data_IF_086521658986
#
_entry.id   IF_086521658986
#
_cell.length_a   1.000
_cell.length_b   1.000
_cell.length_c   1.000
_cell.angle_alpha   90.00
_cell.angle_beta   90.00
_cell.angle_gamma   90.00
#
_symmetry.space_group_name_H-M   'P 1'
#
loop_
_entity.id
_entity.type
_entity.pdbx_description
1 polymer ?
#
# COMPACT_ATOMS: atom_id res chain seq x y z
N UNK A 1 8.02 -2.71 14.54
CA UNK A 1 6.72 -3.18 14.03
C UNK A 1 6.19 -2.85 13.60
N UNK A 2 5.46 -1.38 13.48
CA UNK A 2 4.60 -0.68 12.60
C UNK A 2 5.16 -0.61 11.32
N UNK A 3 6.54 -0.58 10.93
CA UNK A 3 7.32 -0.19 9.71
C UNK A 3 6.81 -1.79 9.11
N UNK A 4 7.06 -2.78 9.71
CA UNK A 4 7.24 -4.73 9.33
C UNK A 4 5.82 -4.44 8.95
N UNK A 5 4.65 -3.88 9.40
CA UNK A 5 3.10 -3.81 9.03
C UNK A 5 2.80 -3.15 8.26
N UNK A 6 3.50 -1.87 7.69
CA UNK A 6 2.88 -0.89 6.77
C UNK A 6 3.83 -1.69 5.72
N UNK A 7 4.98 -1.98 5.24
CA UNK A 7 5.47 -2.68 4.16
C UNK A 7 4.60 -4.08 3.55
N UNK A 8 3.97 -4.43 4.52
CA UNK A 8 3.64 -5.79 4.53
C UNK A 8 1.95 -5.63 3.93
N UNK A 9 1.20 -4.32 4.53
CA UNK A 9 0.23 -4.14 4.25
C UNK A 9 0.20 -4.02 2.58
N UNK A 10 1.11 -3.33 1.76
CA UNK A 10 1.85 -3.01 0.52
C UNK A 10 2.06 -4.01 -0.43
N UNK A 11 2.52 -5.14 -0.03
CA UNK A 11 2.35 -6.59 -0.62
C UNK A 11 0.90 -7.21 -1.10
N UNK A 12 0.23 -7.17 0.29
CA UNK A 12 -0.64 -7.82 -0.08
C UNK A 12 -1.45 -7.34 -1.44
N UNK A 13 -1.81 -5.96 -1.23
CA UNK A 13 -2.67 -5.51 -2.60
C UNK A 13 -2.39 -5.61 -3.86
N UNK A 14 -0.89 -6.21 -4.07
CA UNK A 14 -0.64 -6.17 -5.31
C UNK A 14 -0.08 -7.71 -5.73
N UNK A 15 0.24 -8.54 -4.72
CA UNK A 15 0.71 -9.79 -4.89
C UNK A 15 0.12 -11.33 -4.45
N UNK A 16 -1.13 -10.87 -4.59
CA UNK A 16 -2.25 -12.06 -3.35
C UNK A 16 -2.21 -13.24 -4.12
N UNK A 17 -1.78 -14.01 -3.63
CA UNK A 17 -1.67 -15.62 -3.76
C UNK A 17 -2.35 -16.83 -3.37
N UNK A 18 -3.63 -16.81 -3.78
CA UNK A 18 -4.33 -17.97 -3.96
C UNK A 18 -4.64 -18.59 -5.15
N UNK A 19 -4.48 -19.34 -5.58
CA UNK A 19 -4.66 -19.98 -6.96
C UNK A 19 -6.29 -19.68 -7.42
N UNK A 20 -7.04 -19.16 -6.49
CA UNK A 20 -8.45 -18.97 -6.86
C UNK A 20 -8.88 -17.84 -7.21
N UNK A 21 -7.94 -17.01 -6.39
CA UNK A 21 -7.53 -15.34 -6.97
C UNK A 21 -6.48 -15.00 -7.67
N UNK A 22 -5.55 -15.72 -8.28
CA UNK A 22 -4.49 -15.40 -9.00
C UNK A 22 -4.98 -14.77 -10.26
N UNK A 23 -6.34 -15.04 -11.16
CA UNK A 23 -7.07 -14.56 -12.07
C UNK A 23 -7.22 -13.17 -11.88
N UNK A 24 -8.13 -12.79 -10.98
CA UNK A 24 -7.96 -11.38 -10.56
C UNK A 24 -7.03 -10.23 -10.01
N UNK A 25 -5.99 -11.06 -9.30
CA UNK A 25 -5.01 -10.28 -9.39
C UNK A 25 -4.22 -10.13 -10.95
N UNK A 26 -3.89 -10.89 -11.41
CA UNK A 26 -3.46 -10.56 -12.94
C UNK A 26 -4.20 -9.55 -13.54
N UNK A 27 -4.96 -9.30 -13.59
CA UNK A 27 -6.07 -8.55 -14.13
C UNK A 27 -5.85 -7.65 -13.60
N UNK A 28 -5.61 -7.01 -12.43
CA UNK A 28 -5.34 -5.83 -11.76
C UNK A 28 -4.12 -5.24 -12.26
N UNK A 29 -3.36 -6.32 -12.30
CA UNK A 29 -1.73 -6.03 -12.36
C UNK A 29 -1.79 -5.51 -14.13
N UNK A 30 -2.48 -6.09 -14.92
CA UNK A 30 -2.13 -5.90 -16.32
C UNK A 30 -2.70 -4.76 -16.26
N UNK A 31 -3.95 -4.09 -15.71
CA UNK A 31 -4.93 -3.20 -16.10
C UNK A 31 -4.00 -1.65 -14.93
N UNK A 32 -2.88 -1.70 -14.29
CA UNK A 32 -2.32 -0.90 -13.50
C UNK A 32 -1.69 0.08 -15.02
N UNK A 33 -1.13 -0.36 -15.85
CA UNK A 33 -0.30 0.72 -17.19
C UNK A 33 -2.04 1.31 -17.51
N UNK A 34 -2.60 1.00 -17.75
CA UNK A 34 -3.55 1.95 -18.27
C UNK A 34 -4.91 2.35 -17.63
N UNK A 35 -4.60 1.68 -16.49
CA UNK A 35 -5.77 2.50 -15.84
C UNK A 35 -5.33 2.67 -13.99
N UNK A 36 -6.34 3.57 -13.68
CA UNK A 36 -6.23 3.82 -12.32
C UNK A 36 -7.17 2.88 -11.65
N UNK A 37 -6.66 1.77 -10.47
CA UNK A 37 -7.73 0.90 -9.99
C UNK A 37 -7.71 1.38 -8.45
N UNK A 38 -8.89 1.21 -8.36
CA UNK A 38 -9.45 1.55 -7.09
C UNK A 38 -10.15 0.38 -6.33
N UNK A 39 -9.60 -0.54 -5.18
CA UNK A 39 -10.40 -1.59 -4.28
C UNK A 39 -10.71 -1.20 -2.78
N UNK A 40 -11.25 -2.15 -2.04
CA UNK A 40 -11.59 -2.37 -1.06
C UNK A 40 -10.44 -3.75 -0.82
N UNK A 41 -9.60 -4.32 0.27
CA UNK A 41 -9.56 -5.52 0.74
C UNK A 41 -9.41 -6.20 2.17
N UNK A 42 -9.40 -7.63 2.35
CA UNK A 42 -8.91 -7.62 3.83
C UNK A 42 -8.48 -8.99 3.94
N UNK A 43 -7.53 -8.98 4.73
CA UNK A 43 -7.21 -10.56 4.84
C UNK A 43 -6.26 -10.44 6.15
N UNK A 44 -5.93 -11.68 6.56
CA UNK A 44 -4.95 -11.71 7.62
C UNK A 44 -4.03 -12.04 7.42
N UNK A 45 -3.13 -11.64 8.38
CA UNK A 45 -1.18 -11.47 8.38
C UNK A 45 -0.88 -12.62 9.43
N UNK A 46 -0.01 -13.68 9.42
CA UNK A 46 0.47 -15.07 9.91
C UNK A 46 1.51 -14.93 9.82
N UNK A 47 2.33 -13.98 11.40
CA UNK A 47 3.59 -13.63 11.42
C UNK A 47 4.02 -14.12 12.99
N UNK A 48 4.10 -14.91 13.16
CA UNK A 48 4.40 -15.24 14.76
C UNK A 48 2.28 -14.93 15.29
N UNK A 49 1.90 -14.36 15.15
CA UNK A 49 0.47 -13.84 15.54
C UNK A 49 -0.21 -13.25 14.13
N UNK A 50 -1.82 -13.76 14.37
CA UNK A 50 -3.12 -13.55 13.46
C UNK A 50 -3.19 -11.68 13.63
N UNK A 51 -3.25 -11.08 12.40
CA UNK A 51 -3.50 -9.89 12.09
C UNK A 51 -4.48 -9.75 11.32
N UNK A 52 -5.42 -9.04 11.67
CA UNK A 52 -6.56 -8.71 10.60
C UNK A 52 -6.14 -7.36 9.85
N UNK A 53 -5.73 -7.50 8.82
CA UNK A 53 -5.92 -6.09 8.27
C UNK A 53 -6.99 -5.90 6.93
N UNK A 54 -7.59 -4.81 6.81
CA UNK A 54 -8.55 -4.16 6.24
C UNK A 54 -8.48 -2.80 5.85
N UNK A 55 -9.08 -2.44 4.33
CA UNK A 55 -8.93 -1.35 4.02
C UNK A 55 -8.86 -0.94 2.69
N UNK A 56 -8.72 0.36 2.04
CA UNK A 56 -8.70 0.66 0.39
C UNK A 56 -7.14 0.76 -0.23
N UNK A 57 -7.51 0.14 -1.69
CA UNK A 57 -6.38 0.45 -2.52
C UNK A 57 -6.63 1.80 -3.21
N UNK A 58 -5.87 2.64 -4.31
CA UNK A 58 -6.19 3.39 -5.35
C UNK A 58 -4.44 3.10 -5.83
N UNK A 59 -4.21 2.50 -6.89
CA UNK A 59 -2.97 2.38 -7.58
C UNK A 59 -3.44 2.65 -9.03
N UNK A 60 -1.64 3.18 -9.58
CA UNK A 60 -1.85 3.44 -11.20
C UNK A 60 -0.78 3.72 -11.49
N UNK A 61 0.27 2.34 -12.43
CA UNK A 61 1.68 2.38 -12.55
C UNK A 61 2.38 1.90 -11.26
N UNK A 62 3.20 2.97 -11.12
CA UNK A 62 4.37 2.45 -9.80
C UNK A 62 3.61 3.61 -8.65
N UNK A 63 2.64 4.20 -8.87
CA UNK A 63 2.21 4.82 -7.55
C UNK A 63 0.89 3.90 -6.90
N UNK A 64 0.53 4.79 -5.62
CA UNK A 64 -0.26 4.20 -4.71
C UNK A 64 -0.49 4.46 -3.55
N UNK A 65 -1.76 4.37 -3.27
CA UNK A 65 -2.88 4.73 -2.12
C UNK A 65 -2.90 3.64 -1.05
N UNK A 66 -2.74 3.57 0.07
CA UNK A 66 -3.57 2.66 0.71
C UNK A 66 -3.68 3.17 2.08
N UNK A 67 -5.00 2.58 2.48
CA UNK A 67 -5.40 3.45 4.39
C UNK A 67 -6.33 2.10 4.37
N UNK A 68 -5.76 2.05 5.72
CA UNK A 68 -6.35 0.84 6.50
C UNK A 68 -5.60 0.49 7.73
N UNK A 69 -6.56 0.02 9.15
CA UNK A 69 -5.73 -0.54 10.52
C UNK A 69 -5.32 1.22 11.19
N UNK A 70 -5.97 2.49 10.96
CA UNK A 70 -5.23 3.60 11.04
C UNK A 70 -4.19 3.80 10.78
N UNK A 71 -3.34 3.12 9.70
CA UNK A 71 -2.39 3.89 8.40
C UNK A 71 -2.49 4.09 7.50
N UNK A 72 -1.70 5.00 6.72
CA UNK A 72 -1.90 5.55 5.36
C UNK A 72 -0.51 5.60 4.84
N UNK A 73 -0.29 4.62 3.20
CA UNK A 73 0.78 4.34 2.79
C UNK A 73 0.53 5.38 1.62
N UNK A 74 1.40 6.09 1.40
CA UNK A 74 1.66 7.14 -0.05
C UNK A 74 2.80 6.75 -0.94
N UNK A 75 2.73 6.51 -2.26
CA UNK A 75 4.25 5.93 -2.65
C UNK A 75 4.14 6.80 -4.43
N UNK A 76 4.99 7.33 -4.91
CA UNK A 76 4.66 8.31 -5.83
C UNK A 76 5.62 7.28 -7.38
N UNK A 77 6.00 6.22 -6.67
CA UNK A 77 7.10 4.96 -7.65
C UNK A 77 9.09 5.21 -6.88
N UNK A 78 9.10 6.54 -6.20
CA UNK A 78 9.73 7.17 -6.09
C UNK A 78 10.62 6.81 -4.33
N UNK A 79 9.41 7.44 -3.60
CA UNK A 79 9.18 8.04 -2.01
C UNK A 79 8.13 6.97 -1.73
N UNK A 80 7.90 6.15 -0.73
CA UNK A 80 7.12 5.99 -0.03
C UNK A 80 6.96 6.54 1.58
N UNK A 81 5.57 7.05 1.37
CA UNK A 81 5.49 7.91 3.08
C UNK A 81 4.41 6.78 3.86
N UNK A 82 4.45 6.57 5.00
CA UNK A 82 4.29 5.72 5.86
C UNK A 82 3.71 6.40 6.69
N UNK A 83 2.07 6.80 6.70
CA UNK A 83 1.69 8.11 7.94
C UNK A 83 0.75 7.38 9.05
N UNK A 84 1.16 7.75 10.43
CA UNK A 84 0.51 7.15 11.59
C UNK A 84 -0.30 8.16 11.89
N UNK A 85 -1.52 8.94 11.29
CA UNK A 85 -2.13 9.97 12.07
C UNK A 85 -2.69 10.40 13.84
N UNK A 86 -2.57 8.76 14.05
CA UNK A 86 -2.68 9.35 15.74
C UNK A 86 -1.94 9.13 16.18
N UNK A 87 -0.41 8.53 16.04
CA UNK A 87 0.97 8.88 16.31
C UNK A 87 1.40 10.05 16.02
N UNK A 88 0.97 10.97 14.96
CA UNK A 88 1.33 11.93 14.43
C UNK A 88 2.71 11.89 14.19
N UNK A 89 2.91 10.88 13.42
CA UNK A 89 4.47 10.31 12.75
C UNK A 89 4.17 10.30 10.67
N UNK A 90 5.06 10.12 10.34
CA UNK A 90 5.40 10.31 9.22
C UNK A 90 6.81 9.56 9.01
N UNK A 91 6.95 8.36 8.12
CA UNK A 91 8.43 8.19 7.46
C UNK A 91 8.37 7.88 6.26
N UNK A 92 9.57 8.66 5.70
CA UNK A 92 9.55 8.47 4.23
C UNK A 92 11.33 7.34 4.05
N UNK A 93 10.67 6.53 3.08
CA UNK A 93 11.67 5.04 2.63
C UNK A 93 11.50 5.39 1.16
N UNK A 94 12.78 4.79 0.63
CA UNK A 94 12.68 4.97 -0.60
C UNK A 94 11.81 4.09 -1.26
N UNK A 95 10.72 4.22 -2.20
CA UNK A 95 9.64 3.63 -2.81
C UNK A 95 10.17 2.30 -3.56
N UNK A 96 10.55 1.14 -3.04
CA UNK A 96 11.22 0.13 -4.24
C UNK A 96 10.46 -1.16 -3.93
N UNK A 97 11.11 -1.97 -4.11
CA UNK A 97 11.46 -3.13 -5.37
C UNK A 97 10.09 -3.73 -4.64
N UNK A 98 9.22 -4.07 -5.09
CA UNK A 98 8.38 -5.71 -5.35
C UNK A 98 8.96 -6.64 -4.65
N UNK A 99 10.16 -6.87 -5.06
CA UNK A 99 11.35 -8.05 -4.28
C UNK A 99 11.25 -8.69 -3.00
N UNK A 100 10.75 -7.20 -2.16
CA UNK A 100 10.59 -7.04 -0.74
C UNK A 100 9.15 -7.46 -0.51
N UNK A 101 8.60 -7.02 -1.13
CA UNK A 101 6.90 -6.94 -0.70
C UNK A 101 6.42 -8.42 -0.92
N UNK A 102 6.86 -9.20 -1.57
CA UNK A 102 7.23 -10.60 -2.10
C UNK A 102 7.53 -11.70 -1.35
N UNK A 103 8.40 -11.14 -0.58
CA UNK A 103 8.90 -12.24 0.61
C UNK A 103 7.79 -12.62 1.75
N UNK A 104 6.95 -11.39 1.76
CA UNK A 104 5.59 -11.76 2.60
C UNK A 104 4.20 -12.03 2.61
N UNK A 105 4.61 -12.93 1.04
CA UNK A 105 3.25 -13.34 0.88
C UNK A 105 2.82 -14.57 0.86
N UNK A 106 3.48 -15.30 1.52
CA UNK A 106 3.08 -16.89 2.16
C UNK A 106 2.54 -16.30 3.48
N UNK A 107 2.80 -15.18 4.20
CA UNK A 107 2.17 -14.78 5.61
C UNK A 107 0.93 -14.49 5.59
N UNK A 108 0.56 -14.11 4.16
CA UNK A 108 -0.95 -13.88 3.94
C UNK A 108 -1.94 -14.94 3.68
N UNK A 109 -3.04 -14.60 4.39
CA UNK A 109 -4.19 -15.88 4.21
C UNK A 109 -5.58 -14.65 4.42
N UNK A 110 -6.69 -15.40 3.55
CA UNK A 110 -8.02 -15.31 3.45
C UNK A 110 -8.10 -13.93 2.41
N UNK A 111 -7.39 -13.47 1.92
CA UNK A 111 -7.61 -12.21 0.99
C UNK A 111 -8.65 -12.57 0.54
N UNK A 112 -9.23 -11.21 0.80
CA UNK A 112 -10.51 -10.83 -0.46
C UNK A 112 -10.37 -9.34 -1.01
N UNK A 113 -10.39 -9.50 -2.51
CA UNK A 113 -10.91 -7.85 -2.79
C UNK A 113 -12.20 -7.75 -3.40
N UNK A 114 -12.66 -6.30 -3.07
CA UNK A 114 -14.22 -6.21 -3.44
C UNK A 114 -13.79 -4.41 -3.81
N UNK A 115 -15.43 -4.38 -4.40
CA UNK A 115 -15.37 -3.26 -5.27
C UNK A 115 -14.52 -2.46 -5.82
N UNK A 116 -13.82 -3.37 -6.87
CA UNK A 116 -12.49 -3.05 -7.65
C UNK A 116 -13.21 -2.97 -8.71
N UNK A 117 -12.54 -1.39 -8.88
CA UNK A 117 -13.06 -0.48 -10.45
C UNK A 117 -12.01 0.07 -11.04
N UNK A 118 -12.04 0.05 -12.07
CA UNK A 118 -11.02 0.36 -13.12
C UNK A 118 -11.91 1.84 -13.75
N UNK A 119 -11.21 2.92 -13.78
CA UNK A 119 -10.84 4.39 -14.01
C UNK A 119 -10.27 4.81 -15.27
N UNK A 120 -9.75 5.75 -15.77
CA UNK A 120 -9.27 6.62 -17.01
C UNK A 120 -7.66 6.86 -16.13
N UNK A 121 -6.99 6.76 -16.53
CA UNK A 121 -5.44 7.24 -15.46
C UNK A 121 -5.39 8.72 -15.08
N UNK A 122 -5.14 8.71 -14.39
CA UNK A 122 -4.98 10.55 -14.07
C UNK A 122 -3.29 10.89 -14.64
N UNK A 123 -3.73 11.85 -15.59
CA UNK A 123 -2.30 12.80 -15.64
C UNK A 123 -1.62 13.26 -14.40
N UNK A 124 -2.41 13.97 -13.33
CA UNK A 124 -2.08 14.68 -11.91
C UNK A 124 -1.50 13.39 -10.80
N UNK A 125 -0.24 12.83 -10.70
CA UNK A 125 -0.01 11.82 -9.54
C UNK A 125 0.15 12.32 -8.18
N UNK A 126 -0.18 13.99 -8.57
CA UNK A 126 0.07 14.57 -6.89
C UNK A 126 -0.78 14.07 -5.86
N UNK A 127 -1.45 13.57 -5.95
CA UNK A 127 -2.35 12.88 -4.77
C UNK A 127 -1.70 11.49 -4.40
N UNK A 128 -0.83 11.08 -5.27
CA UNK A 128 0.00 9.61 -4.47
C UNK A 128 0.65 10.29 -3.63
N UNK A 129 1.37 11.53 -3.42
CA UNK A 129 2.48 12.25 -2.60
C UNK A 129 1.83 12.47 -0.94
N UNK A 130 2.41 12.15 -0.35
CA UNK A 130 1.88 13.08 1.57
C UNK A 130 2.58 14.18 1.76
N UNK A 131 2.31 15.10 1.55
CA UNK A 131 2.30 16.85 1.88
C UNK A 131 2.51 16.91 2.99
N UNK A 132 3.76 16.76 3.51
CA UNK A 132 4.79 17.06 5.14
C UNK A 132 5.14 18.31 5.14
N UNK A 133 4.63 19.42 4.04
CA UNK A 133 5.28 20.92 4.74
C UNK A 133 4.11 21.41 5.67
N UNK A 134 2.59 21.12 5.35
CA UNK A 134 1.87 21.85 5.94
C UNK A 134 1.52 20.55 7.18
N UNK A 135 2.04 19.96 7.61
CA UNK A 135 1.68 19.40 9.35
C UNK A 135 1.01 20.40 10.16
N UNK A 136 0.59 20.14 10.79
CA UNK A 136 0.48 20.83 12.33
C UNK A 136 1.40 20.54 13.52
N UNK A 137 1.49 21.61 14.38
CA UNK A 137 2.39 21.35 15.40
C UNK A 137 2.41 19.36 15.85
N UNK A 138 3.79 19.27 16.59
CA UNK A 138 3.36 17.93 17.13
C UNK A 138 3.54 16.65 16.56
N UNK A 139 3.72 16.79 14.61
CA UNK A 139 4.11 15.78 13.93
C UNK A 139 5.88 15.82 13.86
N UNK A 140 6.17 14.50 13.84
CA UNK A 140 7.32 13.80 13.78
C UNK A 140 7.23 13.08 12.07
N UNK A 141 8.75 13.71 11.57
CA UNK A 141 9.08 13.38 10.28
C UNK A 141 10.10 12.77 9.90
N UNK A 142 10.69 11.47 9.91
CA UNK A 142 11.17 10.85 9.65
C UNK A 142 11.93 10.26 8.20
N UNK A 143 12.99 11.08 7.78
CA UNK A 143 13.35 10.54 6.71
C UNK A 143 14.75 9.63 6.58
N UNK A 144 14.03 8.21 6.17
CA UNK A 144 14.97 7.09 5.77
C UNK A 144 15.70 6.72 4.96
N UNK A 145 15.11 7.96 3.80
CA UNK A 145 16.10 7.63 2.45
C UNK A 145 17.50 7.90 2.35
N UNK A 146 18.18 6.93 1.51
CA UNK A 146 19.57 7.12 2.08
C UNK A 146 20.44 8.28 1.31
N UNK A 147 20.98 8.76 1.32
CA UNK A 147 21.61 10.03 0.69
C UNK A 147 22.40 9.53 -0.47
#
# INVERSE_FOLDING_TARGET
MKRLLCTLVLALCILGTLRAQSAVTDEIIARLRDSRVSLKFSCTLEDGVSIELSGSLIAQGNCFIIKGNGLEIYSDGKTRWTVDPKEKEVYLEEGNEISEILGYRDQIRNLQLKDIKYEQPGEDLSAFRFDCSNLDEGWIVTDLRQE
#
